data_IF_434823514291
#
_entry.id   IF_434823514291
#
_cell.length_a   1.000
_cell.length_b   1.000
_cell.length_c   1.000
_cell.angle_alpha   90.00
_cell.angle_beta   90.00
_cell.angle_gamma   90.00
#
_symmetry.space_group_name_H-M   'P 1'
#
loop_
_entity.id
_entity.type
_entity.pdbx_description
1 polymer ?
#
# COMPACT_ATOMS: atom_id res chain seq x y z
N UNK A 1 17.65 -13.66 -19.36
CA UNK A 1 16.97 -12.76 -18.58
C UNK A 1 16.24 -11.93 -19.01
N UNK A 2 15.32 -11.53 -20.60
CA UNK A 2 14.66 -11.03 -21.24
C UNK A 2 13.44 -11.29 -21.05
N UNK A 3 12.86 -12.52 -21.04
CA UNK A 3 11.46 -12.61 -21.17
C UNK A 3 10.44 -11.87 -20.06
N UNK A 4 11.00 -11.38 -19.05
CA UNK A 4 10.07 -11.14 -17.54
C UNK A 4 9.88 -9.36 -18.04
N UNK A 5 10.13 -8.35 -18.15
CA UNK A 5 10.18 -7.34 -18.87
C UNK A 5 9.06 -7.15 -20.03
N UNK A 6 9.42 -7.70 -21.23
CA UNK A 6 7.99 -7.92 -22.55
C UNK A 6 7.09 -7.95 -21.82
N UNK A 7 6.85 -9.25 -20.89
CA UNK A 7 5.45 -9.56 -20.13
C UNK A 7 4.56 -8.10 -19.37
N UNK A 8 5.62 -7.65 -18.59
CA UNK A 8 5.60 -6.42 -17.63
C UNK A 8 4.76 -5.20 -18.47
N UNK A 9 5.67 -4.99 -20.06
CA UNK A 9 4.63 -3.91 -21.16
C UNK A 9 3.86 -4.23 -21.76
N UNK A 10 3.76 -5.25 -22.28
CA UNK A 10 2.18 -6.31 -22.60
C UNK A 10 1.23 -6.17 -22.02
N UNK A 11 1.32 -5.77 -20.33
CA UNK A 11 0.21 -6.08 -19.47
C UNK A 11 -0.26 -4.65 -19.28
N UNK A 12 0.78 -3.06 -19.25
CA UNK A 12 0.49 -2.39 -19.42
C UNK A 12 -0.01 -1.28 -20.42
N UNK A 13 0.16 -2.35 -21.91
CA UNK A 13 -0.30 -1.69 -23.06
C UNK A 13 -1.69 -2.27 -23.21
N UNK A 14 -2.09 -3.13 -22.48
CA UNK A 14 -4.21 -3.84 -22.09
C UNK A 14 -4.86 -3.21 -21.48
N UNK A 15 -4.32 -2.16 -20.34
CA UNK A 15 -5.30 -1.32 -19.65
C UNK A 15 -5.95 -0.63 -20.30
N UNK A 16 -7.15 -0.84 -20.11
CA UNK A 16 -8.14 0.04 -21.08
C UNK A 16 -9.03 1.36 -20.01
N UNK A 17 -8.75 2.32 -20.03
CA UNK A 17 -9.41 3.66 -18.97
C UNK A 17 -10.40 3.79 -19.22
N UNK A 18 -11.36 3.55 -17.80
CA UNK A 18 -12.99 3.49 -18.39
C UNK A 18 -13.16 5.20 -17.72
N UNK A 19 -14.88 5.80 -17.47
CA UNK A 19 -15.01 6.76 -16.88
C UNK A 19 -13.86 7.06 -15.85
N UNK A 20 -14.06 8.00 -15.30
CA UNK A 20 -13.63 9.04 -14.52
C UNK A 20 -14.66 9.44 -13.21
N UNK A 21 -14.76 9.26 -11.86
CA UNK A 21 -15.97 9.34 -11.33
C UNK A 21 -15.60 10.09 -9.95
N UNK A 22 -15.97 11.06 -9.98
CA UNK A 22 -15.82 11.91 -8.43
C UNK A 22 -16.02 11.36 -6.94
N UNK A 23 -15.63 10.87 -5.73
CA UNK A 23 -16.37 10.38 -5.08
C UNK A 23 -15.96 11.11 -3.72
N UNK A 24 -16.95 11.56 -2.78
CA UNK A 24 -16.67 12.05 -1.70
C UNK A 24 -16.79 11.12 -0.69
N UNK A 25 -16.04 11.33 0.35
CA UNK A 25 -16.14 10.31 1.48
C UNK A 25 -16.63 10.96 2.72
N UNK A 26 -16.88 9.98 4.27
CA UNK A 26 -17.89 10.56 5.09
C UNK A 26 -17.57 11.85 5.77
N UNK A 27 -15.78 11.94 5.60
CA UNK A 27 -15.32 13.24 6.05
C UNK A 27 -14.61 14.64 5.24
N UNK A 28 -15.81 14.56 4.12
CA UNK A 28 -16.26 15.81 3.53
C UNK A 28 -15.11 15.48 2.36
N UNK A 29 -14.10 14.89 2.46
CA UNK A 29 -12.96 14.65 0.86
C UNK A 29 -12.95 14.43 -0.30
N UNK A 30 -12.34 14.56 -1.29
CA UNK A 30 -13.05 15.05 -2.75
C UNK A 30 -11.91 13.76 -3.28
N UNK A 31 -12.43 12.73 -4.23
CA UNK A 31 -11.37 11.89 -4.87
C UNK A 31 -12.01 11.26 -5.96
N UNK A 32 -11.33 11.26 -6.97
CA UNK A 32 -11.13 10.54 -8.11
C UNK A 32 -11.29 9.10 -8.83
N UNK A 33 -11.87 8.38 -8.60
CA UNK A 33 -11.72 6.98 -9.31
C UNK A 33 -11.84 6.84 -10.84
N UNK A 34 -10.63 5.96 -11.29
CA UNK A 34 -11.37 5.57 -12.74
C UNK A 34 -11.51 4.40 -12.98
N UNK A 35 -12.28 3.62 -13.42
CA UNK A 35 -12.41 2.28 -13.66
C UNK A 35 -11.34 1.69 -14.97
N UNK A 36 -10.66 0.57 -14.40
CA UNK A 36 -9.70 -0.16 -15.22
C UNK A 36 -10.03 -1.30 -15.61
N UNK A 37 -9.87 -2.29 -17.38
CA UNK A 37 -9.97 -3.23 -17.18
C UNK A 37 -8.72 -3.72 -17.22
N UNK A 38 -8.01 -4.66 -16.54
CA UNK A 38 -7.32 -5.37 -16.22
C UNK A 38 -7.47 -6.63 -16.40
N UNK A 39 -6.08 -7.65 -17.41
CA UNK A 39 -6.49 -9.02 -17.89
C UNK A 39 -6.71 -9.61 -16.70
N UNK A 40 -5.62 -9.67 -16.05
CA UNK A 40 -6.12 -10.61 -14.23
C UNK A 40 -6.66 -10.37 -13.25
N UNK A 41 -7.36 -9.24 -13.34
CA UNK A 41 -8.13 -9.08 -12.40
C UNK A 41 -9.96 -8.62 -12.75
N UNK A 42 -10.05 -8.60 -14.33
CA UNK A 42 -11.16 -8.00 -14.83
C UNK A 42 -11.42 -6.16 -14.86
N UNK A 43 -13.03 -6.12 -14.13
CA UNK A 43 -13.21 -4.60 -14.23
C UNK A 43 -12.58 -4.07 -12.72
N UNK A 44 -11.63 -2.74 -12.66
CA UNK A 44 -11.77 -2.74 -11.28
C UNK A 44 -11.54 -1.04 -11.02
N UNK A 45 -12.20 -0.21 -9.89
CA UNK A 45 -12.20 0.77 -9.89
C UNK A 45 -10.51 1.84 -9.16
N UNK A 46 -9.71 2.10 -9.45
CA UNK A 46 -8.72 2.40 -9.05
C UNK A 46 -8.91 3.70 -8.63
N UNK A 47 -7.68 4.84 -7.65
CA UNK A 47 -8.21 5.88 -7.03
C UNK A 47 -6.99 6.70 -8.36
N UNK A 48 -7.50 7.81 -9.05
CA UNK A 48 -6.17 8.77 -9.50
C UNK A 48 -5.76 9.22 -8.51
N UNK A 49 -4.41 9.55 -9.23
CA UNK A 49 -3.51 9.99 -8.46
C UNK A 49 -3.03 11.48 -8.96
N UNK A 50 -3.81 12.58 -7.93
CA UNK A 50 -3.22 13.85 -7.71
C UNK A 50 -1.81 14.00 -7.39
N UNK A 51 -0.96 15.14 -7.69
CA UNK A 51 0.21 16.22 -7.88
C UNK A 51 -0.02 15.85 -5.81
N UNK A 52 -0.83 16.44 -5.81
CA UNK A 52 -0.82 16.56 -3.52
C UNK A 52 -0.91 15.37 -3.25
N UNK A 53 -1.27 14.11 -3.47
CA UNK A 53 -1.54 12.94 -3.13
C UNK A 53 0.14 12.77 -3.54
N UNK A 54 0.42 12.84 -4.57
CA UNK A 54 2.15 12.81 -4.89
C UNK A 54 3.43 12.81 -3.65
N UNK A 55 2.75 14.44 -3.39
CA UNK A 55 3.45 14.95 -2.53
C UNK A 55 3.41 14.68 -1.52
N UNK A 56 2.33 14.53 -0.75
CA UNK A 56 1.74 13.79 0.77
C UNK A 56 2.79 11.91 0.45
N UNK A 57 2.47 11.24 -0.47
CA UNK A 57 3.22 9.87 -0.51
C UNK A 57 4.75 10.11 -0.40
N UNK A 58 5.23 11.00 -1.32
CA UNK A 58 6.81 11.70 -1.26
C UNK A 58 7.08 11.63 0.45
N UNK A 59 6.28 12.41 0.93
CA UNK A 59 6.58 12.71 2.32
C UNK A 59 6.53 11.82 3.39
N UNK A 60 5.40 10.58 3.25
CA UNK A 60 5.41 9.93 3.80
C UNK A 60 6.37 8.37 3.88
N UNK A 61 6.27 8.62 2.50
CA UNK A 61 7.29 7.11 2.38
C UNK A 61 8.46 6.55 3.19
N UNK A 62 9.76 7.71 3.10
CA UNK A 62 10.43 6.87 4.14
C UNK A 62 9.78 6.63 5.45
N UNK A 63 9.03 7.28 5.88
CA UNK A 63 8.43 6.79 7.35
C UNK A 63 8.02 5.20 7.56
N UNK A 64 6.68 5.16 6.33
CA UNK A 64 6.34 3.81 5.79
C UNK A 64 7.29 2.78 5.34
N UNK A 65 8.37 3.22 4.81
CA UNK A 65 8.97 2.11 4.59
C UNK A 65 10.13 1.73 5.83
N UNK A 66 10.63 2.56 7.45
CA UNK A 66 11.07 2.71 8.24
C UNK A 66 10.14 1.41 9.13
N UNK A 67 8.81 1.84 8.90
CA UNK A 67 8.04 1.24 9.95
C UNK A 67 7.99 -0.57 8.95
N UNK A 68 7.55 -0.62 7.98
CA UNK A 68 7.91 -1.72 7.72
C UNK A 68 9.27 -2.41 7.75
N UNK A 69 10.38 -2.05 7.98
CA UNK A 69 11.34 -2.90 8.22
C UNK A 69 11.78 -2.80 9.72
N UNK A 70 11.14 -2.28 10.18
CA UNK A 70 10.76 -2.34 12.07
C UNK A 70 9.85 -3.67 12.17
N UNK A 71 8.79 -3.61 11.46
CA UNK A 71 7.66 -5.08 11.70
C UNK A 71 8.27 -6.37 11.69
N UNK A 72 8.91 -6.47 10.17
CA UNK A 72 9.67 -7.38 9.31
C UNK A 72 10.78 -7.83 10.44
N UNK A 73 11.25 -7.06 11.32
CA UNK A 73 12.64 -7.25 12.14
C UNK A 73 11.70 -7.96 13.19
N UNK A 74 10.61 -7.90 13.51
CA UNK A 74 9.91 -8.24 14.88
C UNK A 74 9.40 -9.27 14.51
N UNK A 75 8.53 -9.65 13.46
CA UNK A 75 8.65 -10.80 12.58
C UNK A 75 9.12 -12.00 12.79
N UNK A 76 10.40 -11.69 12.08
CA UNK A 76 11.97 -12.53 12.18
C UNK A 76 12.31 -12.61 13.66
N UNK A 77 12.08 -11.85 14.31
CA UNK A 77 12.35 -12.11 15.89
C UNK A 77 11.72 -13.26 16.28
N UNK A 78 10.25 -13.18 16.35
CA UNK A 78 9.08 -14.00 16.83
C UNK A 78 9.55 -15.64 16.08
N UNK A 79 9.81 -15.50 14.55
CA UNK A 79 10.13 -16.77 13.89
C UNK A 79 11.08 -17.24 14.15
N UNK A 80 12.32 -16.75 14.92
CA UNK A 80 13.78 -17.33 15.19
C UNK A 80 13.26 -17.76 16.19
N UNK A 81 12.94 -16.97 17.32
CA UNK A 81 12.38 -17.43 18.81
C UNK A 81 11.84 -18.54 18.99
N UNK A 82 10.83 -19.00 18.05
CA UNK A 82 9.97 -20.11 18.36
C UNK A 82 10.67 -20.96 18.09
N UNK A 83 11.56 -21.17 16.88
CA UNK A 83 12.38 -22.25 16.11
C UNK A 83 12.95 -22.88 17.98
N UNK A 84 13.43 -22.28 18.30
CA UNK A 84 14.60 -22.05 19.80
C UNK A 84 13.91 -22.46 20.97
N UNK A 85 12.39 -22.30 21.22
CA UNK A 85 11.69 -23.07 22.39
C UNK A 85 10.66 -23.89 22.51
N UNK A 86 10.58 -24.21 21.38
CA UNK A 86 9.48 -25.49 20.97
C UNK A 86 8.04 -25.07 21.62
N UNK A 87 7.81 -24.47 21.48
CA UNK A 87 5.91 -24.07 22.24
C UNK A 87 6.07 -23.00 22.94
N UNK A 88 5.03 -22.17 22.93
CA UNK A 88 4.20 -20.56 23.10
C UNK A 88 4.66 -19.51 22.09
N UNK A 89 4.85 -19.61 21.52
CA UNK A 89 5.25 -18.09 20.92
C UNK A 89 3.91 -17.84 19.68
N UNK A 90 2.80 -18.48 19.21
CA UNK A 90 2.43 -19.02 18.00
C UNK A 90 1.23 -17.50 17.76
N UNK A 91 1.00 -16.86 18.61
CA UNK A 91 -0.08 -15.89 18.39
C UNK A 91 1.05 -14.85 18.04
N UNK A 92 2.07 -14.07 19.37
CA UNK A 92 2.62 -12.94 18.89
C UNK A 92 3.75 -12.85 17.75
N UNK A 93 3.69 -14.66 17.07
CA UNK A 93 4.57 -14.17 15.79
C UNK A 93 3.34 -13.94 14.70
N UNK A 94 1.94 -14.75 14.46
CA UNK A 94 1.12 -14.60 13.56
C UNK A 94 0.69 -13.05 13.34
N UNK A 95 0.52 -12.60 15.13
CA UNK A 95 0.17 -11.22 15.21
C UNK A 95 1.47 -10.35 14.07
N UNK A 96 2.72 -10.45 14.94
CA UNK A 96 3.98 -9.60 14.17
C UNK A 96 4.00 -10.31 12.92
N UNK A 97 3.83 -10.69 12.23
CA UNK A 97 3.52 -11.24 10.73
C UNK A 97 2.73 -10.44 10.09
N UNK A 98 1.70 -10.80 10.35
CA UNK A 98 0.26 -10.04 9.74
C UNK A 98 0.79 -7.93 10.24
N UNK A 99 1.10 -7.59 10.94
CA UNK A 99 1.66 -6.36 10.95
C UNK A 99 2.85 -6.03 10.21
N UNK A 100 3.71 -6.96 9.88
CA UNK A 100 4.44 -6.90 9.05
C UNK A 100 4.21 -6.87 7.68
N UNK A 101 3.02 -7.36 7.26
CA UNK A 101 2.66 -7.38 5.71
C UNK A 101 1.74 -6.23 5.58
N UNK A 102 1.17 -6.00 6.67
CA UNK A 102 0.33 -4.41 6.78
C UNK A 102 1.12 -3.60 5.99
N UNK A 103 2.24 -3.33 7.24
CA UNK A 103 3.25 -2.07 7.11
C UNK A 103 3.63 -2.14 5.46
N UNK A 104 4.03 -3.21 5.15
CA UNK A 104 4.60 -3.31 3.57
C UNK A 104 3.81 -3.22 2.83
N UNK A 105 2.62 -3.39 3.00
CA UNK A 105 1.13 -3.40 1.85
C UNK A 105 1.32 -1.21 2.04
N UNK A 106 1.26 -0.51 3.04
CA UNK A 106 1.10 0.70 2.97
C UNK A 106 2.49 1.11 2.76
N UNK A 107 3.59 1.15 2.59
CA UNK A 107 4.78 1.23 2.21
C UNK A 107 4.99 1.15 0.19
N UNK A 108 4.03 -0.20 -0.21
CA UNK A 108 4.02 -0.35 -1.78
C UNK A 108 3.00 0.90 -1.75
N UNK A 109 1.89 1.02 -1.47
CA UNK A 109 0.64 1.59 -1.76
C UNK A 109 1.69 3.61 -1.96
N UNK A 110 2.62 3.52 -1.16
CA UNK A 110 2.60 5.28 -0.76
C UNK A 110 4.25 5.34 -2.15
N UNK A 111 4.80 3.81 -2.13
CA UNK A 111 5.40 4.15 -3.29
C UNK A 111 4.64 4.34 -4.93
N UNK A 112 3.92 3.58 -4.67
CA UNK A 112 2.72 3.51 -6.09
C UNK A 112 2.76 5.14 -6.03
N UNK A 113 1.68 5.49 -5.40
CA UNK A 113 1.53 7.03 -5.11
C UNK A 113 2.44 8.17 -5.32
N UNK A 114 3.84 7.64 -4.78
CA UNK A 114 4.61 8.70 -4.98
C UNK A 114 5.49 8.72 -6.78
N UNK A 115 5.26 7.31 -6.95
CA UNK A 115 5.38 7.64 -8.73
C UNK A 115 4.87 8.10 -9.50
N UNK A 116 3.25 8.41 -8.88
CA UNK A 116 2.24 8.84 -10.06
C UNK A 116 1.03 7.86 -10.31
N UNK A 117 1.51 6.79 -10.05
CA UNK A 117 0.55 5.64 -10.61
C UNK A 117 -0.43 4.95 -9.68
N UNK A 118 -1.35 4.14 -10.13
CA UNK A 118 -2.41 3.84 -9.22
C UNK A 118 -2.27 2.07 -9.56
N UNK A 119 -1.59 1.56 -10.47
CA UNK A 119 -1.42 -0.16 -10.71
C UNK A 119 -0.23 -0.11 -11.34
N UNK A 120 0.59 -1.53 -10.71
CA UNK A 120 1.72 -1.77 -11.38
C UNK A 120 1.99 -2.94 -10.64
N UNK A 121 2.02 -4.09 -11.72
CA UNK A 121 2.13 -5.34 -11.79
C UNK A 121 0.39 -5.90 -11.09
N UNK A 122 0.20 -6.97 -9.82
CA UNK A 122 -0.49 -7.12 -9.29
C UNK A 122 -1.00 -6.30 -8.09
N UNK A 123 -0.25 -4.70 -8.00
CA UNK A 123 -0.59 -4.22 -6.60
C UNK A 123 -1.38 -2.97 -7.44
N UNK A 124 -2.65 -2.51 -6.76
CA UNK A 124 -3.55 -1.26 -7.12
C UNK A 124 -4.00 -0.66 -5.72
N UNK A 125 -3.85 0.35 -6.32
CA UNK A 125 -4.51 1.44 -5.40
C UNK A 125 -5.92 2.07 -5.44
N UNK A 126 -6.56 1.80 -4.67
CA UNK A 126 -7.84 2.12 -4.13
C UNK A 126 -8.30 3.37 -3.23
N UNK A 127 -9.35 4.12 -3.49
CA UNK A 127 -9.81 4.62 -2.60
C UNK A 127 -9.70 4.02 -0.99
N UNK A 128 -9.89 2.93 -1.00
CA UNK A 128 -10.25 2.05 0.67
C UNK A 128 -9.05 2.02 0.90
N UNK A 129 -7.71 1.87 -0.14
CA UNK A 129 -6.61 1.66 0.73
C UNK A 129 -5.74 3.00 0.62
N UNK A 130 -6.20 3.64 0.25
CA UNK A 130 -5.69 5.07 0.08
C UNK A 130 -5.81 5.45 1.47
N UNK A 131 -7.09 5.72 2.12
CA UNK A 131 -7.84 5.96 3.38
C UNK A 131 -6.81 5.06 4.51
N UNK A 132 -7.26 3.82 4.08
CA UNK A 132 -6.87 2.65 5.79
C UNK A 132 -5.27 3.42 5.57
N UNK A 133 -4.49 3.49 4.38
CA UNK A 133 -3.13 4.51 5.01
C UNK A 133 -3.11 5.73 5.47
N UNK A 134 -4.02 6.50 4.98
CA UNK A 134 -3.88 8.19 5.79
C UNK A 134 -4.36 7.91 7.17
N UNK A 135 -5.13 6.73 7.45
CA UNK A 135 -5.49 7.24 8.55
C UNK A 135 -4.49 6.56 9.54
N UNK A 136 -3.55 5.77 9.46
CA UNK A 136 -2.45 5.42 9.65
C UNK A 136 -1.18 6.53 10.32
N UNK A 137 -0.98 7.03 8.74
CA UNK A 137 0.14 8.23 9.37
C UNK A 137 -0.61 9.61 9.20
N UNK A 138 -1.65 9.87 9.61
CA UNK A 138 -2.13 11.19 10.04
C UNK A 138 -2.79 11.38 11.47
N UNK A 139 -2.79 9.71 12.15
CA UNK A 139 -3.03 9.61 13.70
C UNK A 139 -1.98 9.69 13.86
N UNK A 140 -0.25 9.87 13.44
CA UNK A 140 0.82 9.44 13.72
C UNK A 140 1.11 11.35 14.02
N UNK A 141 0.57 12.26 12.45
CA UNK A 141 0.82 13.38 12.88
C UNK A 141 0.54 14.04 14.18
N UNK A 142 -1.05 13.83 14.46
CA UNK A 142 -1.69 14.54 15.68
C UNK A 142 -0.65 14.03 16.83
N UNK A 143 -0.29 12.68 16.59
CA UNK A 143 0.39 12.55 18.13
C UNK A 143 1.67 13.24 18.56
N UNK A 144 2.29 13.61 17.38
CA UNK A 144 4.18 14.80 17.44
C UNK A 144 3.48 15.88 17.73
N UNK A 145 2.41 16.76 18.23
CA UNK A 145 2.60 17.53 18.74
C UNK A 145 2.55 18.02 20.18
N UNK A 146 2.55 17.45 21.07
CA UNK A 146 3.10 17.11 22.51
C UNK A 146 4.08 16.45 22.88
N UNK A 147 5.52 16.43 22.47
CA UNK A 147 6.21 15.80 23.38
C UNK A 147 7.47 16.15 23.58
#
# INVERSE_FOLDING_TARGET
MLLRNTHLNIMETMMSHGDRKQVTTDDGSIYEVETLRLPSAGTVNVLVVTDEMQAVAISLLPIAQRMAKSRAARAFFYKTSERRLEAFGERGFLQAEESSREANKYAQTLALVAEGVSVKGDQRVTLRTWQEVMAVFHQNKTRNIDG
#
